data_IF_719239043857
#
_entry.id   IF_719239043857
#
_cell.length_a   1.000
_cell.length_b   1.000
_cell.length_c   1.000
_cell.angle_alpha   90.00
_cell.angle_beta   90.00
_cell.angle_gamma   90.00
#
_symmetry.space_group_name_H-M   'P 1'
#
loop_
_entity.id
_entity.type
_entity.pdbx_description
1 polymer ?
#
# COMPACT_ATOMS: atom_id res chain seq x y z
N UNK A 1 33.34 31.97 28.64
CA UNK A 1 34.31 31.43 27.40
C UNK A 1 34.12 31.55 25.96
N UNK A 2 35.59 32.38 25.56
CA UNK A 2 35.24 32.98 23.92
C UNK A 2 34.62 31.59 23.23
N UNK A 3 34.46 32.04 22.09
CA UNK A 3 33.74 31.37 20.98
C UNK A 3 35.06 30.69 20.19
N UNK A 4 36.19 31.45 20.13
CA UNK A 4 37.70 31.01 19.87
C UNK A 4 37.65 29.87 20.95
N UNK A 5 37.83 29.72 21.96
CA UNK A 5 38.19 29.05 22.86
C UNK A 5 37.26 28.08 22.68
N UNK A 6 36.04 28.18 22.66
CA UNK A 6 35.23 26.72 22.60
C UNK A 6 35.72 26.20 21.07
N UNK A 7 35.78 27.10 19.60
CA UNK A 7 36.28 25.80 18.75
C UNK A 7 37.30 25.26 19.06
N UNK A 8 38.80 25.50 19.70
CA UNK A 8 39.94 25.46 19.95
C UNK A 8 39.71 23.69 21.03
N UNK A 9 38.62 24.04 21.86
CA UNK A 9 38.89 23.11 22.93
C UNK A 9 38.09 21.50 21.81
N UNK A 10 36.73 22.40 21.12
CA UNK A 10 36.10 21.01 20.45
C UNK A 10 36.76 20.40 19.02
N UNK A 11 37.86 20.95 18.53
CA UNK A 11 38.69 20.80 17.29
C UNK A 11 38.90 19.42 17.60
N UNK A 12 39.70 18.89 17.98
CA UNK A 12 40.01 17.16 18.33
C UNK A 12 38.97 16.16 18.41
N UNK A 13 37.74 16.68 19.00
CA UNK A 13 36.59 15.78 19.14
C UNK A 13 35.89 15.87 17.89
N UNK A 14 36.01 16.81 16.92
CA UNK A 14 35.43 16.99 16.04
C UNK A 14 36.57 16.34 14.69
N UNK A 15 37.79 15.99 14.90
CA UNK A 15 38.47 15.58 14.17
C UNK A 15 38.08 14.16 14.31
N UNK A 16 37.95 13.38 15.77
CA UNK A 16 37.74 12.02 15.85
C UNK A 16 36.12 11.81 15.49
N UNK A 17 35.33 12.84 15.31
CA UNK A 17 34.14 12.38 15.44
C UNK A 17 33.82 12.33 13.23
N UNK A 18 34.44 13.43 12.73
CA UNK A 18 34.54 13.07 11.30
C UNK A 18 35.49 11.72 10.75
N UNK A 19 36.45 11.45 11.76
CA UNK A 19 37.00 10.08 11.07
C UNK A 19 36.07 9.29 11.04
N UNK A 20 35.67 8.90 12.63
CA UNK A 20 34.58 7.82 12.83
C UNK A 20 33.59 7.52 11.82
N UNK A 21 32.89 8.81 10.96
CA UNK A 21 31.72 8.78 10.22
C UNK A 21 32.44 8.67 9.17
N UNK A 22 33.49 8.73 8.57
CA UNK A 22 34.20 8.62 7.12
C UNK A 22 34.82 7.20 7.33
N UNK A 23 34.88 6.49 8.53
CA UNK A 23 34.50 5.06 8.38
C UNK A 23 33.45 4.27 7.93
N UNK A 24 32.28 4.70 7.90
CA UNK A 24 30.81 3.91 7.67
C UNK A 24 30.18 4.85 6.37
N UNK A 25 31.17 5.83 6.02
CA UNK A 25 30.28 6.32 4.76
C UNK A 25 29.74 5.68 3.48
N UNK A 26 30.23 4.99 3.50
CA UNK A 26 30.40 3.88 2.40
C UNK A 26 28.00 2.89 3.13
N UNK A 27 28.47 2.73 4.33
CA UNK A 27 27.72 1.92 4.50
C UNK A 27 26.36 2.21 4.32
N UNK A 28 25.33 3.50 4.31
CA UNK A 28 24.20 3.37 3.60
C UNK A 28 24.23 3.02 2.35
N UNK A 29 25.51 3.11 1.41
CA UNK A 29 24.85 2.90 -0.18
C UNK A 29 25.05 1.44 0.09
N UNK A 30 26.06 0.93 0.82
CA UNK A 30 25.89 -0.74 1.10
C UNK A 30 24.52 -1.33 1.42
N UNK A 31 24.03 -0.55 2.13
CA UNK A 31 22.55 -1.20 3.01
C UNK A 31 21.43 -1.31 2.28
N UNK A 32 21.46 -0.12 1.37
CA UNK A 32 20.59 -0.10 0.19
C UNK A 32 20.70 -1.20 -1.10
N UNK A 33 21.83 -1.12 -1.30
CA UNK A 33 22.26 -2.07 -2.54
C UNK A 33 21.52 -3.70 -1.98
N UNK A 34 22.04 -4.27 -0.69
CA UNK A 34 21.95 -4.85 -0.42
C UNK A 34 20.51 -5.53 -0.14
N UNK A 35 19.53 -4.76 0.39
CA UNK A 35 18.27 -4.42 0.79
C UNK A 35 17.53 -4.80 -1.04
N UNK A 36 17.99 -4.49 -2.07
CA UNK A 36 17.54 -4.44 -3.34
C UNK A 36 17.53 -5.19 -4.18
N UNK A 37 18.68 -6.53 -3.44
CA UNK A 37 19.11 -7.27 -3.86
C UNK A 37 18.36 -8.54 -3.21
N UNK A 38 18.14 -8.03 -2.09
CA UNK A 38 16.94 -9.07 -1.10
C UNK A 38 15.76 -8.78 -1.77
N UNK A 39 15.30 -7.86 -1.87
CA UNK A 39 13.89 -7.38 -2.60
C UNK A 39 13.81 -8.21 -3.84
N UNK A 40 14.94 -8.03 -4.90
CA UNK A 40 14.77 -8.74 -5.98
C UNK A 40 14.87 -10.50 -5.92
N UNK A 41 15.84 -11.26 -4.55
CA UNK A 41 15.41 -12.86 -4.42
C UNK A 41 14.16 -12.63 -3.79
N UNK A 42 13.38 -11.88 -3.20
CA UNK A 42 11.90 -12.13 -2.90
C UNK A 42 11.06 -12.55 -3.71
N UNK A 43 11.40 -11.64 -4.57
CA UNK A 43 10.36 -10.97 -5.98
C UNK A 43 10.80 -12.65 -6.69
N UNK A 44 11.41 -13.31 -7.09
CA UNK A 44 12.28 -14.17 -7.57
C UNK A 44 11.73 -15.64 -6.82
N UNK A 45 12.11 -16.19 -5.45
CA UNK A 45 11.35 -16.80 -5.10
C UNK A 45 9.74 -16.71 -4.98
N UNK A 46 8.92 -16.08 -4.73
CA UNK A 46 7.85 -15.71 -5.00
C UNK A 46 6.97 -16.19 -6.59
N UNK A 47 8.00 -15.98 -7.76
CA UNK A 47 7.64 -16.32 -9.35
C UNK A 47 7.89 -17.58 -9.47
N UNK A 48 9.32 -18.49 -8.82
CA UNK A 48 9.30 -19.55 -8.88
C UNK A 48 8.45 -20.14 -7.71
N UNK A 49 7.80 -19.79 -6.74
CA UNK A 49 6.70 -20.77 -5.81
C UNK A 49 5.24 -20.76 -7.09
N UNK A 50 5.02 -19.69 -8.16
CA UNK A 50 4.01 -19.30 -8.36
C UNK A 50 4.32 -20.94 -9.79
N UNK A 51 5.58 -20.49 -9.98
CA UNK A 51 5.61 -21.74 -11.04
C UNK A 51 5.55 -23.45 -10.69
N UNK A 52 6.35 -23.48 -9.73
CA UNK A 52 6.11 -24.74 -8.46
C UNK A 52 4.66 -25.48 -8.68
N UNK A 53 4.03 -24.46 -8.11
CA UNK A 53 2.81 -24.98 -7.56
C UNK A 53 1.86 -25.33 -9.48
N UNK A 54 2.34 -24.59 -10.27
CA UNK A 54 1.79 -24.38 -11.50
C UNK A 54 2.53 -26.16 -11.99
N UNK A 55 3.65 -26.28 -12.14
CA UNK A 55 3.85 -28.12 -12.32
C UNK A 55 3.85 -28.81 -11.34
N UNK A 56 3.81 -28.60 -10.18
CA UNK A 56 2.74 -29.46 -9.33
C UNK A 56 1.44 -30.03 -9.74
N UNK A 57 0.65 -28.52 -10.25
CA UNK A 57 -0.47 -28.96 -10.55
C UNK A 57 -0.56 -29.96 -11.75
N UNK A 58 0.22 -29.52 -12.74
CA UNK A 58 0.87 -30.26 -14.16
C UNK A 58 0.50 -31.71 -14.18
N UNK A 59 2.26 -32.16 -13.11
CA UNK A 59 2.40 -33.26 -12.69
C UNK A 59 0.78 -34.05 -12.26
N UNK A 60 0.32 -33.87 -11.12
CA UNK A 60 -1.10 -34.55 -10.60
C UNK A 60 -1.53 -34.49 -11.81
N UNK A 61 -2.24 -33.56 -12.75
CA UNK A 61 -3.26 -34.14 -13.97
C UNK A 61 -2.62 -35.52 -14.93
N UNK A 62 -1.02 -35.43 -15.10
CA UNK A 62 -0.70 -36.21 -15.79
C UNK A 62 -0.74 -37.49 -15.29
N UNK A 63 -0.27 -37.51 -13.65
CA UNK A 63 -0.59 -38.92 -12.61
C UNK A 63 -1.78 -39.25 -12.83
N UNK A 64 -3.20 -38.86 -12.92
CA UNK A 64 -4.41 -39.05 -12.75
C UNK A 64 -4.08 -39.42 -14.78
N UNK A 65 -4.17 -39.27 -15.40
CA UNK A 65 -4.25 -39.48 -17.02
C UNK A 65 -3.31 -40.80 -17.14
N UNK A 66 -1.93 -41.20 -16.63
CA UNK A 66 -1.50 -42.17 -16.70
C UNK A 66 -2.57 -43.10 -15.95
N UNK A 67 -2.43 -42.70 -14.46
CA UNK A 67 -3.13 -44.12 -13.50
C UNK A 67 -5.05 -44.27 -14.12
N UNK A 68 -5.84 -43.19 -15.13
CA UNK A 68 -6.84 -43.90 -15.79
C UNK A 68 -6.48 -44.68 -16.85
N UNK A 69 -5.57 -44.69 -17.66
CA UNK A 69 -5.38 -45.48 -18.54
C UNK A 69 -4.41 -46.84 -18.05
N UNK A 70 -3.92 -47.05 -17.02
CA UNK A 70 -3.57 -48.43 -16.59
C UNK A 70 -4.51 -48.21 -15.65
N UNK A 71 -5.86 -48.00 -15.06
CA UNK A 71 -6.75 -48.97 -14.56
C UNK A 71 -7.80 -49.30 -15.12
N UNK A 72 -7.57 -49.27 -16.13
CA UNK A 72 -9.00 -49.19 -17.56
C UNK A 72 -9.24 -50.42 -17.95
N UNK A 73 -9.28 -51.86 -17.16
CA UNK A 73 -9.46 -52.82 -17.51
C UNK A 73 -10.54 -53.16 -18.59
N UNK A 74 -11.40 -52.24 -18.79
CA UNK A 74 -12.52 -51.93 -19.73
C UNK A 74 -12.44 -51.67 -21.09
N UNK A 75 -10.91 -50.63 -20.91
CA UNK A 75 -10.28 -50.03 -22.31
C UNK A 75 -9.61 -51.07 -23.29
N UNK A 76 -8.90 -51.49 -22.13
CA UNK A 76 -7.54 -52.87 -21.81
C UNK A 76 -8.32 -53.97 -23.05
N UNK A 77 -9.68 -54.27 -22.38
CA UNK A 77 -10.68 -55.69 -23.07
C UNK A 77 -10.98 -54.89 -24.28
N UNK A 78 -11.56 -53.75 -24.48
CA UNK A 78 -11.90 -53.55 -26.14
C UNK A 78 -10.79 -53.27 -27.02
N UNK A 79 -9.64 -52.88 -26.29
CA UNK A 79 -8.32 -52.82 -27.31
C UNK A 79 -8.57 -54.45 -27.59
N UNK A 80 -7.83 -55.21 -27.01
CA UNK A 80 -7.30 -56.61 -27.36
C UNK A 80 -8.84 -57.41 -28.33
N UNK A 81 -10.04 -56.84 -28.55
CA UNK A 81 -11.09 -57.62 -29.11
C UNK A 81 -10.87 -56.96 -30.46
N UNK A 82 -10.45 -55.78 -30.55
CA UNK A 82 -10.25 -55.12 -31.05
C UNK A 82 -9.31 -55.29 -32.04
N UNK A 83 -8.02 -55.86 -31.92
CA UNK A 83 -7.05 -56.29 -32.15
C UNK A 83 -5.99 -54.99 -32.44
N UNK A 84 -6.07 -54.02 -31.32
CA UNK A 84 -5.72 -52.98 -31.83
C UNK A 84 -4.40 -52.40 -30.19
N UNK A 85 -4.09 -53.65 -29.75
CA UNK A 85 -3.23 -54.02 -28.51
C UNK A 85 -1.82 -53.25 -28.78
N UNK A 86 -1.47 -52.73 -29.95
CA UNK A 86 0.19 -51.78 -29.94
C UNK A 86 -0.27 -50.68 -29.77
N UNK A 87 -1.72 -50.00 -30.26
CA UNK A 87 -1.75 -48.61 -29.66
C UNK A 87 -2.21 -48.30 -28.47
N UNK A 88 -2.71 -49.20 -27.90
CA UNK A 88 -3.30 -49.11 -26.15
C UNK A 88 -1.33 -48.84 -25.49
N UNK A 89 -0.78 -49.85 -26.17
CA UNK A 89 0.56 -49.76 -25.50
C UNK A 89 1.32 -48.25 -25.31
N UNK A 90 1.04 -48.26 -26.95
CA UNK A 90 1.96 -47.14 -27.05
C UNK A 90 1.12 -45.72 -26.37
N UNK A 91 0.17 -45.47 -26.31
CA UNK A 91 -0.64 -44.51 -25.54
C UNK A 91 0.10 -44.66 -24.22
N UNK A 92 0.23 -45.70 -23.64
CA UNK A 92 0.61 -46.44 -21.94
C UNK A 92 1.84 -45.44 -22.11
N UNK A 93 2.77 -46.00 -22.54
CA UNK A 93 3.79 -45.39 -22.97
C UNK A 93 4.00 -44.20 -22.94
N UNK A 94 3.73 -43.18 -23.79
CA UNK A 94 3.68 -42.17 -24.08
C UNK A 94 3.29 -41.57 -23.09
N UNK A 95 2.00 -41.25 -21.87
CA UNK A 95 1.47 -40.92 -20.83
C UNK A 95 2.34 -41.12 -19.54
N UNK A 96 3.30 -42.40 -19.58
CA UNK A 96 4.11 -42.79 -18.40
C UNK A 96 5.27 -41.84 -18.98
N UNK A 97 5.85 -41.32 -20.06
CA UNK A 97 7.19 -40.36 -20.10
C UNK A 97 6.27 -38.86 -20.11
N UNK A 98 4.82 -38.38 -20.02
CA UNK A 98 4.59 -36.85 -20.18
C UNK A 98 5.06 -36.93 -18.46
N UNK A 99 4.26 -38.12 -17.49
CA UNK A 99 3.81 -37.90 -16.05
C UNK A 99 5.84 -37.95 -15.27
N UNK A 100 6.44 -39.01 -15.99
CA UNK A 100 7.78 -38.70 -15.76
C UNK A 100 8.10 -37.39 -15.98
N UNK A 101 8.51 -37.10 -17.02
CA UNK A 101 9.12 -35.79 -17.44
C UNK A 101 8.27 -34.56 -16.68
N UNK A 102 6.87 -34.54 -16.18
CA UNK A 102 6.21 -33.40 -15.40
C UNK A 102 6.97 -33.84 -14.09
N UNK A 103 7.19 -34.72 -13.19
CA UNK A 103 7.72 -35.11 -12.51
C UNK A 103 9.14 -34.35 -12.41
N UNK A 104 10.12 -34.44 -13.08
CA UNK A 104 11.16 -34.04 -13.14
C UNK A 104 11.87 -32.46 -13.08
N UNK A 105 10.87 -32.03 -14.18
CA UNK A 105 10.28 -30.52 -13.93
C UNK A 105 10.09 -30.30 -12.61
N UNK A 106 8.99 -30.54 -11.85
CA UNK A 106 8.66 -30.32 -10.59
C UNK A 106 9.63 -30.51 -9.48
N UNK A 107 10.66 -31.76 -9.52
CA UNK A 107 11.65 -31.47 -9.10
C UNK A 107 12.46 -30.64 -8.65
N UNK A 108 13.58 -30.30 -10.07
CA UNK A 108 14.07 -29.40 -10.41
C UNK A 108 13.87 -27.60 -10.26
N UNK A 109 12.19 -27.66 -10.22
CA UNK A 109 12.24 -26.25 -9.74
C UNK A 109 11.91 -26.06 -7.98
N UNK A 110 11.64 -27.40 -7.80
CA UNK A 110 11.48 -27.57 -6.05
C UNK A 110 12.97 -27.27 -5.41
N UNK A 111 14.55 -27.85 -5.91
CA UNK A 111 15.62 -28.16 -5.54
C UNK A 111 16.03 -26.88 -5.89
N UNK A 112 15.91 -25.72 -7.34
CA UNK A 112 15.77 -24.49 -7.58
C UNK A 112 15.44 -23.59 -6.35
N UNK A 113 14.52 -23.59 -6.15
CA UNK A 113 13.76 -23.07 -5.18
C UNK A 113 14.52 -22.86 -3.62
N UNK A 114 14.46 -24.10 -3.52
CA UNK A 114 15.67 -24.09 -2.07
C UNK A 114 16.59 -23.93 -2.30
N UNK A 115 17.93 -23.97 -2.59
CA UNK A 115 18.47 -23.08 -3.00
C UNK A 115 18.45 -21.37 -2.91
N UNK A 116 17.38 -21.11 -3.68
CA UNK A 116 16.83 -19.56 -4.01
C UNK A 116 16.86 -19.51 -2.20
N UNK A 117 15.92 -19.50 -1.42
CA UNK A 117 15.51 -19.62 0.12
C UNK A 117 16.91 -19.74 0.83
N UNK A 118 17.88 -20.51 0.52
CA UNK A 118 19.29 -21.06 1.60
C UNK A 118 19.78 -19.48 1.40
N UNK A 119 20.27 -19.20 0.09
CA UNK A 119 20.92 -17.64 -0.11
C UNK A 119 20.03 -16.72 0.37
N UNK A 120 18.59 -16.40 0.60
CA UNK A 120 17.74 -15.63 1.10
C UNK A 120 17.98 -15.56 2.70
N UNK A 121 17.88 -17.18 3.17
CA UNK A 121 18.53 -17.04 4.65
C UNK A 121 19.82 -16.69 5.38
N UNK A 122 20.98 -16.99 4.37
CA UNK A 122 22.01 -16.37 4.60
C UNK A 122 22.27 -14.83 4.39
N UNK A 123 21.54 -14.05 3.62
CA UNK A 123 21.89 -12.62 3.63
C UNK A 123 21.22 -11.84 4.49
N UNK A 124 22.78 -11.40 5.24
CA UNK A 124 22.81 -11.07 6.59
C UNK A 124 22.68 -8.98 6.55
N UNK A 125 21.73 -8.68 6.65
CA UNK A 125 21.25 -6.73 6.47
C UNK A 125 21.64 -5.96 8.03
N UNK A 126 21.77 -7.57 9.29
CA UNK A 126 22.10 -6.76 10.99
C UNK A 126 23.27 -5.99 10.81
N UNK A 127 24.44 -6.50 10.18
CA UNK A 127 25.55 -5.37 10.43
C UNK A 127 26.09 -4.25 9.65
N UNK A 128 24.82 -3.92 8.38
CA UNK A 128 25.45 -2.93 7.80
C UNK A 128 24.36 -2.17 8.34
N UNK A 129 23.07 -2.33 9.17
CA UNK A 129 21.99 -1.52 9.72
C UNK A 129 22.91 -1.50 10.97
N UNK A 130 23.33 -2.00 11.76
CA UNK A 130 24.08 -1.39 12.84
C UNK A 130 24.71 -0.02 12.61
N UNK A 131 26.17 -0.49 11.45
CA UNK A 131 27.09 0.41 10.92
C UNK A 131 25.81 1.90 10.34
N UNK A 132 25.12 1.89 9.67
CA UNK A 132 24.30 2.82 9.66
C UNK A 132 23.04 3.47 10.83
N UNK A 133 23.09 2.99 11.82
CA UNK A 133 22.66 3.56 13.01
C UNK A 133 23.99 4.43 13.55
N UNK A 134 24.76 3.80 13.75
CA UNK A 134 26.46 4.23 14.43
C UNK A 134 26.54 5.29 13.54
N UNK A 135 26.76 5.44 12.30
CA UNK A 135 26.95 6.82 11.81
C UNK A 135 26.17 8.01 12.00
N UNK A 136 24.61 7.65 11.86
CA UNK A 136 23.56 8.05 11.94
C UNK A 136 23.94 9.29 13.42
N UNK A 137 24.07 7.97 14.70
CA UNK A 137 23.90 8.89 15.73
C UNK A 137 25.80 9.85 16.04
N UNK A 138 26.55 9.39 15.34
CA UNK A 138 27.45 10.26 14.84
C UNK A 138 27.45 11.57 14.29
N UNK A 139 26.81 11.67 13.41
CA UNK A 139 25.70 12.86 12.85
C UNK A 139 25.29 13.74 13.71
N UNK A 140 24.66 13.03 14.53
CA UNK A 140 23.58 14.03 15.64
C UNK A 140 24.38 14.44 17.28
N UNK A 141 25.30 13.05 17.10
CA UNK A 141 26.56 14.06 18.28
C UNK A 141 27.46 15.14 17.56
N UNK A 142 28.00 15.18 15.60
CA UNK A 142 28.28 15.77 15.80
C UNK A 142 27.62 17.63 15.52
N UNK A 143 26.55 17.46 15.00
CA UNK A 143 25.33 18.88 15.51
C UNK A 143 25.10 19.22 16.45
N UNK A 144 24.74 18.16 17.71
CA UNK A 144 25.00 19.06 18.76
C UNK A 144 26.44 19.68 19.23
N UNK A 145 27.30 19.48 18.62
CA UNK A 145 28.90 19.61 19.11
C UNK A 145 28.84 21.03 18.49
N UNK A 146 28.53 21.57 17.24
CA UNK A 146 27.90 22.46 16.32
C UNK A 146 27.36 23.55 16.88
N UNK A 147 26.33 22.78 17.58
CA UNK A 147 24.84 23.68 18.38
C UNK A 147 25.19 24.00 19.51
N UNK A 148 26.43 23.33 20.24
CA UNK A 148 26.90 23.74 21.37
C UNK A 148 27.91 25.19 21.13
N UNK A 149 28.75 25.19 20.19
CA UNK A 149 29.64 26.35 19.93
C UNK A 149 29.16 27.23 19.54
N UNK A 150 27.72 27.10 18.38
CA UNK A 150 27.41 28.22 17.69
C UNK A 150 25.97 28.50 18.02
N UNK A 151 25.18 28.13 18.68
CA UNK A 151 23.83 28.50 19.37
C UNK A 151 24.20 28.75 20.61
N UNK A 152 24.46 30.33 20.77
CA UNK A 152 24.58 31.35 21.62
C UNK A 152 24.42 32.53 21.34
N UNK A 153 24.40 33.22 22.13
CA UNK A 153 24.16 34.78 22.02
C UNK A 153 25.57 35.48 21.17
N UNK A 154 26.04 35.91 20.07
CA UNK A 154 27.44 36.20 19.57
C UNK A 154 27.47 37.47 20.39
N UNK A 155 28.29 37.61 21.57
CA UNK A 155 28.84 38.28 22.55
C UNK A 155 29.24 39.69 21.75
N UNK A 156 29.89 39.09 20.25
CA UNK A 156 30.24 40.41 19.19
C UNK A 156 29.22 40.95 18.41
N UNK A 157 28.33 40.55 18.65
CA UNK A 157 26.91 41.18 17.44
C UNK A 157 26.02 40.91 18.27
N UNK A 158 25.49 41.67 18.94
CA UNK A 158 23.75 41.75 19.99
C UNK A 158 23.13 41.88 19.23
N UNK A 159 23.38 42.89 18.19
CA UNK A 159 21.68 43.45 17.21
C UNK A 159 21.61 42.19 16.23
N UNK A 160 22.88 41.45 15.75
CA UNK A 160 22.79 40.22 15.26
C UNK A 160 21.64 39.06 15.95
N UNK A 161 21.77 39.03 17.45
CA UNK A 161 20.98 38.12 18.40
C UNK A 161 19.66 38.78 18.56
N UNK A 162 19.61 39.67 18.58
CA UNK A 162 18.07 40.76 18.51
C UNK A 162 17.37 40.60 16.99
N UNK A 163 18.00 40.53 16.15
CA UNK A 163 17.34 39.97 14.60
C UNK A 163 17.11 38.47 14.71
N UNK A 164 18.03 37.33 15.18
CA UNK A 164 17.87 36.04 14.94
C UNK A 164 15.91 35.69 16.02
N UNK A 165 16.65 36.04 17.02
CA UNK A 165 14.88 36.22 18.28
C UNK A 165 14.04 36.43 17.43
N UNK A 166 14.19 38.07 16.81
CA UNK A 166 12.78 38.64 15.74
C UNK A 166 12.36 37.79 15.04
N UNK A 167 13.43 36.69 14.04
CA UNK A 167 13.33 36.55 13.27
C UNK A 167 12.82 34.90 13.76
N UNK A 168 13.20 34.45 14.75
CA UNK A 168 12.21 33.10 15.61
C UNK A 168 11.10 33.14 15.69
N UNK A 169 10.47 34.30 16.26
CA UNK A 169 9.43 34.46 16.52
C UNK A 169 8.34 34.97 15.31
N UNK A 170 8.86 35.67 14.59
CA UNK A 170 8.40 35.33 13.01
C UNK A 170 8.01 34.22 12.30
N UNK A 171 8.98 33.19 12.62
CA UNK A 171 8.95 32.04 11.72
C UNK A 171 7.84 31.10 12.78
N UNK A 172 7.98 31.17 14.05
CA UNK A 172 7.15 30.08 14.44
C UNK A 172 5.03 30.94 14.33
N UNK A 173 5.28 32.46 13.87
CA UNK A 173 3.69 32.77 13.81
C UNK A 173 3.49 32.52 12.45
N UNK A 174 4.79 32.35 11.58
CA UNK A 174 4.23 32.14 10.21
C UNK A 174 3.66 30.78 10.38
N UNK A 175 4.90 29.86 10.89
CA UNK A 175 4.27 27.91 11.16
C UNK A 175 2.78 28.10 11.35
N UNK A 176 2.92 28.71 12.34
CA UNK A 176 1.29 28.29 13.32
C UNK A 176 0.49 28.78 12.19
N UNK A 177 0.08 30.17 11.74
CA UNK A 177 -0.70 30.41 10.46
C UNK A 177 -0.56 29.98 9.19
N UNK A 178 0.63 29.00 8.85
CA UNK A 178 0.50 28.27 7.82
C UNK A 178 0.04 26.75 7.97
N UNK A 179 0.09 26.25 9.41
CA UNK A 179 -0.24 25.05 9.56
C UNK A 179 -2.13 24.78 9.77
N UNK A 180 -2.82 26.30 10.00
CA UNK A 180 -3.84 26.89 10.25
C UNK A 180 -4.63 27.09 8.73
N UNK A 181 -3.81 27.44 7.98
CA UNK A 181 -4.00 27.76 6.32
C UNK A 181 -4.25 26.34 6.01
N UNK A 182 -3.59 25.36 6.14
CA UNK A 182 -3.21 24.06 5.28
C UNK A 182 -4.73 23.51 5.57
N UNK A 183 -4.44 23.29 7.25
CA UNK A 183 -5.82 22.71 7.83
C UNK A 183 -7.39 23.21 7.31
N UNK A 184 -7.32 24.42 7.11
CA UNK A 184 -8.74 25.28 6.65
C UNK A 184 -8.51 24.68 5.12
N UNK A 185 -7.67 24.99 4.47
CA UNK A 185 -7.50 24.40 2.78
C UNK A 185 -7.88 22.87 2.69
N UNK A 186 -7.30 22.28 3.94
CA UNK A 186 -7.67 21.15 3.67
C UNK A 186 -9.11 20.20 3.49
N UNK A 187 -9.60 21.13 4.79
CA UNK A 187 -11.19 21.30 5.27
C UNK A 187 -11.80 21.63 4.04
N UNK A 188 -11.46 22.26 3.45
CA UNK A 188 -12.56 23.06 2.25
C UNK A 188 -11.93 22.57 1.45
N UNK A 189 -11.44 21.90 0.82
CA UNK A 189 -11.23 21.14 -0.29
C UNK A 189 -12.11 19.79 -0.32
N UNK A 190 -12.05 18.97 0.88
CA UNK A 190 -12.98 17.90 1.90
C UNK A 190 -14.33 18.19 1.37
N UNK A 191 -15.03 19.59 2.19
CA UNK A 191 -16.48 19.98 2.04
C UNK A 191 -16.86 19.71 0.45
N UNK A 192 -15.52 20.51 -0.43
CA UNK A 192 -16.23 20.22 -1.82
C UNK A 192 -16.16 19.20 -2.25
N UNK A 193 -15.33 18.55 -2.04
CA UNK A 193 -16.11 16.56 -2.80
C UNK A 193 -17.11 15.85 -2.15
N UNK A 194 -17.65 16.58 -0.46
CA UNK A 194 -18.45 16.45 0.17
C UNK A 194 -20.13 16.89 -0.64
N UNK A 195 -19.96 18.17 -1.14
CA UNK A 195 -20.83 18.61 -1.96
C UNK A 195 -20.86 18.29 -3.61
N UNK A 196 -19.81 17.93 -4.01
CA UNK A 196 -19.94 17.56 -5.66
C UNK A 196 -20.86 16.06 -5.52
N UNK A 197 -20.35 15.38 -4.56
CA UNK A 197 -20.90 14.16 -4.20
C UNK A 197 -22.77 14.05 -3.26
N UNK A 198 -22.72 15.40 -3.16
CA UNK A 198 -24.52 15.39 -2.38
C UNK A 198 -25.39 15.57 -3.81
N UNK A 199 -24.15 16.27 -4.68
CA UNK A 199 -24.70 17.16 -5.78
C UNK A 199 -25.76 15.91 -7.02
N UNK A 200 -24.62 15.21 -7.15
CA UNK A 200 -24.48 13.99 -7.81
C UNK A 200 -25.66 12.84 -7.19
N UNK A 201 -25.71 12.65 -5.73
CA UNK A 201 -26.67 12.18 -5.51
C UNK A 201 -28.44 12.47 -5.78
N UNK A 202 -28.23 13.95 -5.38
CA UNK A 202 -29.56 14.95 -5.90
C UNK A 202 -29.91 14.27 -7.54
N UNK A 203 -28.88 14.30 -8.41
CA UNK A 203 -29.08 14.30 -9.80
C UNK A 203 -30.09 12.92 -9.74
N UNK A 204 -29.12 11.85 -9.44
CA UNK A 204 -30.02 10.55 -9.90
C UNK A 204 -31.36 10.44 -8.69
N UNK A 205 -31.63 11.05 -7.95
CA UNK A 205 -32.59 10.52 -7.02
C UNK A 205 -33.71 11.89 -7.87
N UNK A 206 -33.49 12.90 -8.39
CA UNK A 206 -34.33 13.46 -9.33
C UNK A 206 -34.78 12.72 -10.36
N UNK A 207 -33.67 12.48 -11.31
CA UNK A 207 -34.02 11.77 -12.50
C UNK A 207 -34.51 10.60 -12.22
N UNK A 208 -34.49 9.86 -10.95
CA UNK A 208 -35.22 8.65 -11.00
C UNK A 208 -36.88 9.13 -10.79
N UNK A 209 -37.15 10.24 -9.56
CA UNK A 209 -38.42 10.33 -8.92
C UNK A 209 -39.31 11.25 -10.51
N UNK A 210 -38.47 11.91 -11.78
CA UNK A 210 -39.28 12.25 -12.91
C UNK A 210 -39.43 10.98 -13.44
N UNK A 211 -38.52 10.31 -13.91
CA UNK A 211 -39.00 8.96 -14.51
C UNK A 211 -40.46 8.24 -14.02
N UNK A 212 -40.42 7.71 -12.50
CA UNK A 212 -41.25 7.17 -11.77
C UNK A 212 -42.96 8.17 -11.73
N UNK A 213 -43.03 9.30 -12.35
CA UNK A 213 -43.94 10.06 -12.23
C UNK A 213 -44.36 9.78 -13.37
N UNK A 214 -43.74 9.88 -14.95
CA UNK A 214 -44.53 9.33 -16.03
C UNK A 214 -45.00 7.83 -16.08
N UNK A 215 -44.52 7.18 -15.72
CA UNK A 215 -44.77 5.65 -16.03
C UNK A 215 -45.53 4.59 -14.79
N UNK A 216 -46.69 4.49 -15.14
CA UNK A 216 -47.68 3.40 -14.48
C UNK A 216 -46.85 1.85 -15.10
N UNK A 217 -46.15 1.22 -13.82
CA UNK A 217 -45.56 -0.18 -14.34
C UNK A 217 -45.17 -0.55 -12.86
N UNK A 218 -45.35 -1.61 -12.31
CA UNK A 218 -44.71 -2.72 -11.56
C UNK A 218 -43.62 -3.16 -11.73
N UNK A 219 -42.93 -3.14 -13.20
CA UNK A 219 -41.11 -3.13 -13.46
C UNK A 219 -40.56 -2.49 -12.68
N UNK A 220 -40.73 -0.94 -11.82
CA UNK A 220 -40.02 -0.32 -11.78
C UNK A 220 -39.29 -0.44 -9.80
N UNK A 221 -40.02 -1.60 -9.89
CA UNK A 221 -39.85 -1.56 -8.47
C UNK A 221 -38.49 -2.03 -8.21
N UNK A 222 -37.41 -2.93 -8.70
CA UNK A 222 -36.24 -3.30 -8.86
C UNK A 222 -35.50 -2.43 -9.14
N UNK A 223 -35.77 -1.24 -10.18
CA UNK A 223 -34.87 -0.14 -10.48
C UNK A 223 -34.75 0.91 -10.01
N UNK A 224 -36.31 1.48 -8.80
CA UNK A 224 -36.21 2.25 -7.72
C UNK A 224 -34.96 1.82 -6.86
N UNK A 225 -35.24 0.55 -6.42
CA UNK A 225 -34.50 -0.05 -5.12
C UNK A 225 -32.90 -0.02 -5.67
N UNK A 226 -32.68 0.00 -6.70
CA UNK A 226 -31.11 0.09 -7.16
C UNK A 226 -30.39 1.63 -6.86
N UNK A 227 -30.98 2.46 -7.43
CA UNK A 227 -30.85 3.77 -7.29
C UNK A 227 -31.33 4.54 -5.71
N UNK A 228 -32.15 3.85 -5.12
CA UNK A 228 -32.40 4.11 -3.64
C UNK A 228 -30.59 3.81 -2.73
N UNK A 229 -30.69 2.47 -3.13
CA UNK A 229 -29.59 1.71 -2.89
C UNK A 229 -28.40 2.71 -3.01
N UNK A 230 -28.06 3.10 -4.16
CA UNK A 230 -26.94 4.37 -4.49
C UNK A 230 -26.97 5.38 -4.02
N UNK A 231 -27.50 5.85 -3.92
CA UNK A 231 -28.18 7.19 -3.17
C UNK A 231 -27.79 7.26 -1.56
N UNK A 232 -28.50 6.31 -1.20
CA UNK A 232 -27.93 6.02 0.26
C UNK A 232 -26.52 5.51 0.46
N UNK A 233 -25.81 4.78 -0.27
CA UNK A 233 -24.28 5.00 -0.89
C UNK A 233 -23.52 6.46 -0.49
N UNK A 234 -24.01 7.09 -1.67
CA UNK A 234 -23.33 8.20 -1.74
C UNK A 234 -23.94 9.10 -0.63
N UNK A 235 -25.12 9.51 -0.01
CA UNK A 235 -25.06 10.16 1.32
C UNK A 235 -24.49 9.40 2.61
N UNK A 236 -24.17 8.13 2.77
CA UNK A 236 -22.87 7.67 3.68
C UNK A 236 -21.51 8.31 3.46
N UNK A 237 -21.03 8.05 2.42
CA UNK A 237 -19.79 8.97 1.68
C UNK A 237 -19.80 9.96 2.16
N UNK A 238 -20.75 11.15 1.88
CA UNK A 238 -21.17 12.00 2.05
C UNK A 238 -21.10 12.56 3.89
N UNK A 239 -21.24 12.16 4.71
CA UNK A 239 -21.35 11.52 5.77
C UNK A 239 -20.21 11.43 6.44
N UNK A 240 -19.69 10.48 6.12
CA UNK A 240 -17.68 10.46 6.12
C UNK A 240 -16.81 11.13 5.47
N UNK A 241 -16.99 11.89 4.83
CA UNK A 241 -16.16 13.21 4.35
C UNK A 241 -16.13 14.20 4.98
N UNK A 242 -17.58 14.90 5.51
CA UNK A 242 -17.73 15.80 6.30
C UNK A 242 -17.45 15.54 7.86
N UNK A 243 -17.58 14.39 8.31
CA UNK A 243 -16.98 13.60 9.34
C UNK A 243 -15.14 13.74 9.36
N UNK A 244 -14.29 13.66 8.34
CA UNK A 244 -13.13 13.56 7.52
C UNK A 244 -13.20 15.01 8.02
N UNK A 245 -13.01 16.13 7.26
CA UNK A 245 -13.47 17.51 7.28
C UNK A 245 -13.42 17.85 8.76
N UNK A 246 -14.15 17.60 9.72
CA UNK A 246 -14.16 17.53 11.02
C UNK A 246 -12.79 17.64 11.97
N UNK A 247 -12.31 16.24 11.34
CA UNK A 247 -11.28 15.71 12.07
C UNK A 247 -10.20 16.86 11.87
N UNK A 248 -9.81 17.51 10.27
CA UNK A 248 -8.72 18.53 10.19
C UNK A 248 -9.14 19.37 10.02
N UNK A 249 -10.03 20.26 10.78
CA UNK A 249 -10.87 21.55 10.83
C UNK A 249 -12.15 21.37 11.73
N UNK A 250 -11.67 21.81 13.26
CA UNK A 250 -12.44 21.94 13.96
C UNK A 250 -13.66 22.53 13.77
N UNK A 251 -13.90 24.00 13.14
CA UNK A 251 -14.36 25.17 12.67
C UNK A 251 -15.56 24.44 11.84
N UNK A 252 -15.61 23.10 10.63
CA UNK A 252 -16.82 22.71 10.24
C UNK A 252 -17.69 21.96 11.11
N UNK A 253 -18.96 22.62 10.80
CA UNK A 253 -20.46 22.43 11.84
C UNK A 253 -20.84 21.20 11.21
N UNK A 254 -21.65 20.32 12.21
CA UNK A 254 -22.37 19.06 11.99
C UNK A 254 -23.76 19.36 10.76
N UNK A 255 -23.48 18.87 10.10
CA UNK A 255 -24.71 18.67 8.47
C UNK A 255 -25.73 17.59 9.26
N UNK A 256 -25.90 16.86 10.87
CA UNK A 256 -26.49 16.10 10.95
C UNK A 256 -26.99 14.30 9.99
N UNK A 257 -27.62 13.97 10.30
CA UNK A 257 -27.77 12.46 9.71
C UNK A 257 -28.73 13.07 8.38
N UNK A 258 -28.22 12.21 7.30
CA UNK A 258 -28.89 12.61 5.32
C UNK A 258 -29.90 11.70 5.42
N UNK A 259 -31.11 11.53 5.78
CA UNK A 259 -32.00 10.28 5.72
C UNK A 259 -32.41 10.15 3.79
N UNK A 260 -31.92 9.21 3.26
CA UNK A 260 -31.97 8.66 2.44
C UNK A 260 -33.37 7.19 2.11
N UNK A 261 -34.37 7.74 2.96
CA UNK A 261 -35.42 6.61 2.83
C UNK A 261 -36.42 6.79 1.87
N UNK A 262 -36.93 5.71 0.86
CA UNK A 262 -37.81 5.46 -0.08
C UNK A 262 -39.52 6.03 0.74
N UNK A 263 -39.37 5.85 1.66
CA UNK A 263 -40.52 6.27 2.60
C UNK A 263 -40.88 7.47 2.86
N UNK A 264 -39.91 8.49 3.37
CA UNK A 264 -40.01 9.71 3.51
C UNK A 264 -39.72 10.41 2.32
N UNK A 265 -39.17 9.95 0.80
CA UNK A 265 -39.68 10.80 -0.23
C UNK A 265 -41.12 10.82 -0.22
N UNK A 266 -41.56 9.79 -0.79
CA UNK A 266 -42.94 9.47 -0.72
C UNK A 266 -43.79 10.15 0.23
N UNK A 267 -43.86 10.51 1.68
CA UNK A 267 -44.50 11.35 2.66
C UNK A 267 -44.54 12.55 2.63
N UNK A 268 -43.21 13.39 2.06
CA UNK A 268 -42.75 14.54 2.06
C UNK A 268 -43.64 15.33 0.49
N UNK A 269 -43.68 14.29 -0.46
CA UNK A 269 -43.76 14.64 -1.56
C UNK A 269 -45.59 15.04 -1.68
N UNK A 270 -46.21 13.64 -0.80
CA UNK A 270 -47.84 13.89 -0.13
C UNK A 270 -48.04 15.07 0.51
N UNK A 271 -47.23 15.99 1.45
CA UNK A 271 -46.78 17.21 1.98
C UNK A 271 -46.99 18.11 1.22
N UNK A 272 -46.66 18.14 0.02
CA UNK A 272 -45.89 19.46 -0.91
C UNK A 272 -47.21 18.90 -2.31
N UNK A 273 -48.14 18.26 -2.31
CA UNK A 273 -48.84 17.85 -3.10
C UNK A 273 -50.37 17.96 -2.55
N UNK A 274 -50.62 18.77 -1.03
CA UNK A 274 -52.01 18.76 -0.53
C UNK A 274 -51.83 20.33 0.10
N UNK A 275 -50.79 20.94 -0.11
CA UNK A 275 -50.72 22.44 0.67
C UNK A 275 -50.66 23.59 -0.69
#
# INVERSE_FOLDING_TARGET
MSIEDAVVSAASYQAQLLGSIAEYDDAPAALAQQESQVAELVAQIQDDEKRLQALAANAKKEKRGHESLRDSTARRLAHTLTGKKEKFAARESEEERKYVEALEREFEARDALNVLRGIHRDAKLDDLSEKVRRRRSLKVELSALYGQIFNGPSLAFPEDDELEEQLKVVQEQYDEKRRRMDMESEGADTLTRADRTLSTCREKVSEKLDYTRWALSSYLDMEERSVFRQARELAHQVQLLVREAQSSCPSVGDIGELPVSQRQVKQRQLISEHG
#
